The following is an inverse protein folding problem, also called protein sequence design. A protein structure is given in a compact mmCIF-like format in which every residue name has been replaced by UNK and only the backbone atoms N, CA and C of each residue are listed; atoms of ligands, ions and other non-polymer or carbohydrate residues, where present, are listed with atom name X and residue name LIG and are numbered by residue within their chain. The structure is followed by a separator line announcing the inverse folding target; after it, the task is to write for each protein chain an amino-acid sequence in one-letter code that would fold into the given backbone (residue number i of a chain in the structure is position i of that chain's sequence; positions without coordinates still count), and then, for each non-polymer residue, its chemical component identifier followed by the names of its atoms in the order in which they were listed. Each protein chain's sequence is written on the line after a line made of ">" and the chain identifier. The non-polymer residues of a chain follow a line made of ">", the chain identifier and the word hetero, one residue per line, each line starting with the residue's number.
data_IF_694268673364
#
_entry.id   IF_694268673364
#
_cell.length_a   1.000
_cell.length_b   1.000
_cell.length_c   1.000
_cell.angle_alpha   90.00
_cell.angle_beta   90.00
_cell.angle_gamma   90.00
#
_symmetry.space_group_name_H-M   'P 1'
#
loop_
_entity.id
_entity.type
_entity.pdbx_description
1 polymer ?
#
# COMPACT_ATOMS: atom_id res chain seq x y z
N UNK A 1 23.44 17.49 -10.16
CA UNK A 1 23.60 18.31 -11.30
C UNK A 1 22.92 19.30 -11.20
N UNK A 2 23.09 20.49 -11.48
CA UNK A 2 22.20 21.90 -10.64
C UNK A 2 21.12 22.58 -12.34
N UNK A 3 20.27 22.71 -12.41
CA UNK A 3 19.81 23.51 -13.42
C UNK A 3 19.26 24.76 -12.55
N UNK A 4 19.74 25.43 -13.26
CA UNK A 4 19.54 27.17 -12.89
C UNK A 4 18.20 27.64 -13.55
N UNK A 5 17.22 28.04 -12.77
CA UNK A 5 15.82 27.83 -12.80
C UNK A 5 16.02 29.84 -12.85
N UNK A 6 15.75 30.34 -14.04
CA UNK A 6 15.77 32.13 -13.60
C UNK A 6 14.54 32.06 -12.68
N UNK A 7 14.94 33.10 -11.66
CA UNK A 7 13.67 33.62 -10.53
C UNK A 7 13.32 34.66 -11.27
N UNK A 8 11.79 34.74 -11.36
CA UNK A 8 10.80 35.25 -11.91
C UNK A 8 10.59 36.08 -10.70
N UNK A 9 10.88 37.53 -10.71
CA UNK A 9 10.52 38.57 -9.84
C UNK A 9 9.24 38.51 -9.13
N UNK A 10 9.12 38.00 -8.00
CA UNK A 10 7.61 37.86 -7.54
C UNK A 10 7.07 36.66 -6.61
N UNK A 11 7.86 36.00 -6.48
CA UNK A 11 7.27 35.34 -5.41
C UNK A 11 7.82 35.34 -3.92
N UNK A 12 7.24 35.85 -3.11
CA UNK A 12 7.25 35.44 -1.52
C UNK A 12 7.16 34.29 -1.30
N UNK A 13 7.99 33.79 -0.43
CA UNK A 13 7.66 32.64 0.30
C UNK A 13 5.81 32.37 1.19
N UNK A 14 5.41 33.06 0.34
CA UNK A 14 3.98 32.43 0.94
C UNK A 14 3.33 30.98 1.39
N UNK A 15 4.09 30.47 2.55
CA UNK A 15 3.88 29.50 3.01
C UNK A 15 2.03 29.06 2.79
N UNK A 16 1.29 28.91 1.83
CA UNK A 16 0.09 28.70 2.15
C UNK A 16 -0.56 27.93 3.68
N UNK A 17 -1.14 28.26 4.18
CA UNK A 17 -1.66 27.66 5.58
C UNK A 17 -2.49 26.41 4.93
N UNK A 18 -2.07 25.18 5.83
CA UNK A 18 -3.02 23.94 5.01
C UNK A 18 -4.12 24.03 5.67
N UNK A 19 -4.94 23.54 4.36
CA UNK A 19 -5.64 23.57 4.45
C UNK A 19 -6.66 21.89 4.77
N UNK A 20 -7.76 22.14 5.52
CA UNK A 20 -8.46 20.80 5.52
C UNK A 20 -8.74 20.00 4.47
N UNK A 21 -9.52 18.78 4.51
CA UNK A 21 -10.13 18.09 3.40
C UNK A 21 -11.20 18.66 2.73
N UNK A 22 -11.61 19.20 1.83
CA UNK A 22 -12.92 19.26 1.15
C UNK A 22 -13.82 18.34 1.79
N UNK A 23 -14.17 17.19 1.52
CA UNK A 23 -14.82 16.38 2.00
C UNK A 23 -15.02 15.95 3.61
N UNK A 24 -14.33 16.70 4.66
CA UNK A 24 -14.55 17.27 5.87
C UNK A 24 -15.72 18.56 6.04
N UNK A 25 -14.72 19.26 5.62
CA UNK A 25 -15.22 20.94 5.10
C UNK A 25 -16.06 21.49 4.69
N UNK A 26 -16.19 21.17 3.36
CA UNK A 26 -17.49 21.39 2.64
C UNK A 26 -16.83 22.87 2.17
N UNK A 27 -16.00 23.09 2.08
CA UNK A 27 -15.35 24.39 1.85
C UNK A 27 -14.86 23.78 -0.40
N UNK A 28 -15.18 24.41 -0.80
CA UNK A 28 -14.78 24.61 -2.00
C UNK A 28 -13.16 25.00 -2.04
N UNK A 29 -12.16 24.20 -2.94
CA UNK A 29 -10.52 24.36 -2.55
C UNK A 29 -10.34 24.14 -4.41
N UNK A 30 -11.16 24.65 -5.20
CA UNK A 30 -10.46 24.06 -6.38
C UNK A 30 -9.88 25.65 -7.05
N UNK A 31 -9.98 26.91 -6.14
CA UNK A 31 -9.36 28.20 -6.22
C UNK A 31 -7.79 28.19 -5.87
N UNK A 32 -7.62 26.80 -5.44
CA UNK A 32 -6.08 26.66 -4.78
C UNK A 32 -5.71 25.81 -5.35
N UNK A 33 -6.66 24.53 -6.23
CA UNK A 33 -5.87 23.42 -6.93
C UNK A 33 -6.96 22.43 -7.46
N UNK A 34 -7.42 22.69 -8.23
CA UNK A 34 -8.20 21.74 -9.18
C UNK A 34 -7.51 20.07 -8.97
N UNK A 35 -6.18 20.11 -9.50
CA UNK A 35 -5.88 18.99 -9.34
C UNK A 35 -5.63 17.99 -8.57
N UNK A 36 -5.47 19.03 -7.02
CA UNK A 36 -5.09 18.17 -5.88
C UNK A 36 -6.68 17.76 -5.31
N UNK A 37 -7.64 18.38 -5.94
CA UNK A 37 -9.12 18.20 -5.43
C UNK A 37 -9.27 17.26 -6.11
N UNK A 38 -9.27 16.45 -7.34
CA UNK A 38 -9.94 15.60 -8.19
C UNK A 38 -8.82 14.59 -7.72
N UNK A 39 -7.99 14.58 -7.17
CA UNK A 39 -7.02 13.24 -6.60
C UNK A 39 -8.15 13.33 -5.13
N UNK A 40 -8.27 13.98 -4.56
CA UNK A 40 -8.74 13.77 -3.16
C UNK A 40 -10.25 12.91 -3.07
N UNK A 41 -10.80 13.77 -4.21
CA UNK A 41 -12.11 12.55 -4.11
C UNK A 41 -12.36 11.22 -4.57
N UNK A 42 -11.06 11.35 -5.52
CA UNK A 42 -11.12 9.79 -5.92
C UNK A 42 -10.86 9.15 -4.73
N UNK A 43 -9.65 9.29 -3.57
CA UNK A 43 -8.97 8.97 -3.15
C UNK A 43 -9.78 8.57 -1.26
N UNK A 44 -10.63 8.41 -1.68
CA UNK A 44 -11.74 7.66 -0.31
C UNK A 44 -11.76 5.89 -0.54
N UNK A 45 -11.87 5.22 -1.63
CA UNK A 45 -11.62 3.81 -1.22
C UNK A 45 -10.01 3.50 -1.51
N UNK A 46 -9.52 3.97 -2.05
CA UNK A 46 -7.82 3.46 -1.98
C UNK A 46 -7.58 3.60 -0.13
N UNK A 47 -7.76 4.43 0.35
CA UNK A 47 -7.39 4.99 1.74
C UNK A 47 -8.27 4.33 2.72
N UNK A 48 -9.24 3.59 2.55
CA UNK A 48 -9.96 2.51 3.21
C UNK A 48 -9.58 1.60 2.77
N UNK A 49 -9.34 0.96 2.04
CA UNK A 49 -8.11 -0.47 1.54
C UNK A 49 -7.53 -0.21 2.39
N UNK A 50 -6.56 0.91 1.97
CA UNK A 50 -5.31 0.56 2.79
C UNK A 50 -5.31 0.59 4.92
N UNK A 51 -5.93 1.13 5.06
CA UNK A 51 -6.53 0.96 7.02
C UNK A 51 -6.72 -0.50 6.84
N UNK A 52 -7.93 -0.84 6.40
CA UNK A 52 -7.99 -2.34 6.52
C UNK A 52 -7.13 -3.16 6.03
N UNK A 53 -6.35 -3.48 5.19
CA UNK A 53 -5.40 -3.69 4.90
C UNK A 53 -3.75 -3.78 5.93
N UNK A 54 -3.66 -2.50 6.55
CA UNK A 54 -3.20 -2.34 7.49
C UNK A 54 -3.30 -2.81 8.74
N UNK A 55 -4.44 -2.94 9.49
CA UNK A 55 -5.20 -3.33 10.15
C UNK A 55 -5.20 -5.33 10.12
N UNK A 56 -5.75 -5.62 9.53
CA UNK A 56 -5.15 -7.22 9.29
C UNK A 56 -3.80 -7.64 9.61
N UNK A 57 -2.83 -6.59 8.65
CA UNK A 57 -1.61 -6.87 9.01
C UNK A 57 -0.92 -7.06 10.44
N UNK A 58 -1.72 -5.95 11.39
CA UNK A 58 -1.52 -5.78 12.60
C UNK A 58 -1.94 -6.68 13.48
N UNK A 59 -3.37 -7.25 13.28
CA UNK A 59 -3.97 -8.47 13.62
C UNK A 59 -2.75 -9.85 13.66
N UNK A 60 -2.48 -9.81 12.32
CA UNK A 60 -1.81 -10.79 11.61
C UNK A 60 0.06 -10.84 12.46
N UNK A 61 0.23 -9.55 13.20
CA UNK A 61 1.69 -9.68 13.79
C UNK A 61 1.01 -10.29 15.08
N UNK A 62 -0.13 -9.87 16.07
CA UNK A 62 -0.45 -10.41 17.37
C UNK A 62 -0.05 -11.77 16.93
N UNK A 63 -1.06 -12.53 16.46
CA UNK A 63 -1.27 -14.05 15.86
C UNK A 63 0.05 -14.65 15.60
N UNK A 64 1.05 -13.93 15.30
CA UNK A 64 2.85 -14.18 14.85
C UNK A 64 3.42 -14.45 16.43
N UNK A 65 3.09 -13.80 17.01
CA UNK A 65 3.77 -13.42 18.11
C UNK A 65 3.33 -14.68 18.96
N UNK A 66 1.96 -14.26 19.35
CA UNK A 66 1.37 -15.81 19.69
C UNK A 66 1.18 -17.34 19.79
N UNK A 67 1.34 -17.55 18.15
CA UNK A 67 1.88 -18.81 17.36
C UNK A 67 3.05 -19.08 17.47
N UNK A 68 4.11 -18.30 17.70
CA UNK A 68 5.14 -18.64 18.48
C UNK A 68 5.52 -18.89 19.57
N UNK A 69 5.19 -18.12 20.37
CA UNK A 69 5.29 -18.60 21.86
C UNK A 69 4.23 -19.92 22.42
N UNK A 70 3.42 -19.81 21.76
CA UNK A 70 2.60 -21.25 22.15
C UNK A 70 2.85 -22.44 20.94
N UNK A 71 3.69 -22.31 20.20
CA UNK A 71 4.19 -23.53 19.34
C UNK A 71 2.60 -24.16 18.83
N UNK A 72 1.77 -23.21 18.30
CA UNK A 72 0.47 -23.37 18.32
C UNK A 72 0.48 -22.79 16.35
N UNK A 73 -1.05 -23.38 15.57
CA UNK A 73 -1.09 -23.64 14.35
C UNK A 73 -1.77 -22.07 13.91
N UNK A 74 -1.80 -21.27 14.94
CA UNK A 74 -2.28 -19.74 14.68
C UNK A 74 -1.10 -19.24 14.24
N UNK A 75 0.49 -19.88 13.95
CA UNK A 75 1.27 -19.07 13.03
C UNK A 75 1.00 -19.45 11.55
N UNK A 76 0.06 -20.46 11.25
CA UNK A 76 -0.36 -20.37 9.56
C UNK A 76 -1.30 -19.28 9.51
N UNK A 77 -2.46 -19.31 10.70
CA UNK A 77 -3.04 -18.58 10.35
C UNK A 77 -3.07 -16.92 9.92
N UNK A 78 -2.07 -16.70 10.87
CA UNK A 78 -1.32 -15.50 11.49
C UNK A 78 -0.84 -15.12 9.64
N UNK A 79 0.42 -16.19 8.92
CA UNK A 79 0.93 -16.27 7.44
C UNK A 79 -0.62 -16.08 6.39
N UNK A 80 -1.86 -16.44 6.81
CA UNK A 80 -3.00 -16.22 5.90
C UNK A 80 -3.59 -14.85 5.64
N UNK A 81 -3.65 -14.42 7.02
CA UNK A 81 -4.28 -12.78 7.27
C UNK A 81 -2.93 -11.92 6.59
N UNK A 82 -1.58 -12.19 6.84
CA UNK A 82 -0.17 -11.47 6.31
C UNK A 82 -0.71 -11.25 4.64
N UNK A 83 -1.26 -12.47 4.27
CA UNK A 83 -1.15 -13.26 2.76
C UNK A 83 -2.35 -11.77 2.25
N UNK A 84 -3.37 -11.90 2.84
CA UNK A 84 -4.82 -11.25 2.71
C UNK A 84 -4.11 -9.42 3.04
N UNK A 85 -4.02 -9.17 3.91
CA UNK A 85 -3.78 -7.87 4.48
C UNK A 85 -2.42 -7.22 3.56
N UNK A 86 -1.28 -7.81 3.38
CA UNK A 86 -0.32 -7.20 2.75
C UNK A 86 -1.26 -7.56 1.14
N UNK A 87 -1.84 -7.94 0.56
CA UNK A 87 -2.58 -7.57 -0.83
C UNK A 87 -3.23 -6.57 -1.06
N UNK A 88 -3.92 -6.53 0.19
CA UNK A 88 -5.06 -5.87 0.19
C UNK A 88 -4.51 -4.21 -0.13
N UNK A 89 -3.19 -3.89 1.19
CA UNK A 89 -2.26 -2.87 0.64
C UNK A 89 -1.35 -2.51 -0.49
N UNK A 90 -1.00 -3.64 -1.09
CA UNK A 90 -0.58 -3.44 -2.29
C UNK A 90 -1.84 -2.64 -3.56
N UNK A 91 -2.86 -3.27 -3.52
CA UNK A 91 -3.68 -3.12 -4.53
C UNK A 91 -4.28 -1.40 -3.90
N UNK A 92 -4.73 -1.43 -2.60
CA UNK A 92 -4.54 0.36 -2.45
C UNK A 92 -3.57 1.53 -2.54
N UNK A 93 -2.60 1.15 -2.83
CA UNK A 93 -1.60 1.81 -3.46
C UNK A 93 -1.37 1.51 -5.06
N UNK A 94 -1.62 0.78 -5.57
CA UNK A 94 -1.16 0.63 -7.08
C UNK A 94 -2.94 1.86 -7.49
N UNK A 95 -4.10 1.08 -6.54
CA UNK A 95 -5.13 2.55 -6.61
C UNK A 95 -5.17 4.33 -6.60
N UNK A 96 -4.30 3.86 -5.41
CA UNK A 96 -3.68 5.22 -5.74
C UNK A 96 -2.77 6.22 -6.46
N UNK A 97 -2.02 5.23 -7.11
CA UNK A 97 -0.79 5.47 -8.68
C UNK A 97 -2.02 5.87 -9.57
N UNK A 98 -3.05 4.68 -9.68
CA UNK A 98 -3.95 5.28 -10.79
C UNK A 98 -4.48 6.07 -10.85
N UNK A 99 -5.19 6.78 -9.73
CA UNK A 99 -6.12 8.01 -9.67
C UNK A 99 -4.93 9.36 -9.63
N UNK A 100 -3.66 8.71 -8.98
CA UNK A 100 -2.88 10.16 -9.54
C UNK A 100 -2.96 10.45 -10.91
N UNK A 101 -2.02 9.15 -11.52
CA UNK A 101 -2.12 8.99 -13.38
C UNK A 101 -3.53 9.60 -13.61
N UNK A 102 -4.47 8.90 -13.36
CA UNK A 102 -5.44 9.72 -14.40
C UNK A 102 -5.60 11.00 -14.09
N UNK A 103 -5.62 11.78 -13.06
CA UNK A 103 -5.83 13.34 -12.90
C UNK A 103 -4.75 14.14 -13.38
N UNK A 104 -3.66 12.99 -13.49
CA UNK A 104 -1.90 14.50 -14.02
C UNK A 104 -1.85 13.80 -15.20
N UNK A 105 -2.31 12.46 -16.00
CA UNK A 105 -1.66 12.70 -17.32
C UNK A 105 -1.71 13.27 -18.23
N UNK A 106 -3.40 13.77 -18.24
CA UNK A 106 -3.87 15.10 -19.19
C UNK A 106 -3.21 16.36 -19.25
N UNK A 107 -2.95 16.64 -18.10
CA UNK A 107 -2.30 18.34 -17.82
C UNK A 107 -0.62 18.25 -17.49
N UNK A 108 -0.11 16.63 -17.48
CA UNK A 108 1.21 17.11 -17.89
C UNK A 108 1.56 16.67 -19.69
N UNK A 109 0.61 16.65 -20.81
CA UNK A 109 1.14 16.79 -22.04
C UNK A 109 0.91 17.89 -22.51
N UNK A 110 2.21 18.20 -23.20
CA UNK A 110 2.96 19.00 -24.03
C UNK A 110 1.74 20.23 -24.11
N UNK A 111 1.78 21.43 -24.21
CA UNK A 111 0.87 22.69 -25.09
C UNK A 111 0.73 21.99 -26.27
N UNK A 112 -0.46 22.49 -27.38
CA UNK A 112 -0.89 22.53 -28.67
C UNK A 112 0.50 23.24 -29.39
N UNK A 113 1.51 24.55 -28.74
CA UNK A 113 2.29 24.73 -28.98
C UNK A 113 3.77 24.30 -28.74
N UNK A 114 3.57 23.11 -28.54
CA UNK A 114 5.04 21.55 -28.29
C UNK A 114 5.67 22.25 -26.56
N UNK A 115 5.33 23.67 -25.81
CA UNK A 115 6.03 23.46 -24.85
C UNK A 115 5.73 22.22 -23.83
N UNK A 116 7.21 22.14 -22.90
CA UNK A 116 6.69 21.32 -21.70
C UNK A 116 5.94 22.03 -20.78
N UNK A 117 4.71 21.13 -20.39
CA UNK A 117 4.20 21.26 -19.19
C UNK A 117 4.25 21.82 -17.59
N UNK A 118 4.01 22.94 -17.41
CA UNK A 118 4.33 23.92 -16.39
C UNK A 118 4.13 23.46 -14.81
N UNK A 119 3.16 22.02 -15.25
CA UNK A 119 3.02 21.10 -14.11
C UNK A 119 3.93 20.22 -13.90
N UNK A 120 4.42 19.94 -12.74
CA UNK A 120 5.19 19.06 -12.77
C UNK A 120 4.61 18.08 -10.82
N UNK A 121 4.46 16.76 -11.34
CA UNK A 121 4.02 16.27 -9.96
C UNK A 121 5.42 15.10 -9.18
N UNK A 122 5.69 15.41 -7.97
CA UNK A 122 6.59 13.93 -7.23
C UNK A 122 5.95 13.33 -6.25
N UNK A 123 5.90 12.44 -6.27
CA UNK A 123 5.65 11.54 -4.81
C UNK A 123 6.37 11.50 -3.73
N UNK A 124 5.99 11.83 -2.33
CA UNK A 124 6.78 11.64 -1.05
C UNK A 124 7.45 10.68 -0.51
N UNK A 125 7.81 10.59 0.62
CA UNK A 125 8.87 9.69 1.39
C UNK A 125 7.65 8.99 1.76
N UNK A 126 6.51 9.33 2.55
CA UNK A 126 5.64 8.32 3.01
C UNK A 126 4.91 7.39 2.29
N UNK A 127 4.71 7.83 0.91
CA UNK A 127 4.17 7.07 -0.58
C UNK A 127 5.29 6.09 -0.73
N UNK A 128 6.52 6.73 -0.77
CA UNK A 128 7.47 5.30 -0.62
C UNK A 128 7.46 4.48 0.34
N UNK A 129 7.40 4.84 1.13
CA UNK A 129 7.40 3.62 2.30
C UNK A 129 6.18 2.74 2.52
N UNK A 130 4.71 3.03 2.29
CA UNK A 130 3.44 2.42 1.62
C UNK A 130 3.81 1.31 0.87
N UNK A 131 4.50 1.69 -0.59
CA UNK A 131 4.63 1.16 -1.49
C UNK A 131 5.89 -0.01 -1.05
N UNK A 132 6.84 0.28 -0.17
CA UNK A 132 7.73 -0.67 -0.53
C UNK A 132 7.29 -1.52 0.91
N UNK A 133 6.13 -1.18 1.95
CA UNK A 133 6.00 -2.48 3.01
C UNK A 133 5.26 -3.31 2.73
N UNK A 134 5.21 -3.86 1.36
CA UNK A 134 4.70 -5.16 1.03
C UNK A 134 6.16 -5.74 0.92
N UNK A 135 7.05 -5.77 0.87
CA UNK A 135 8.26 -6.30 1.45
C UNK A 135 8.46 -7.09 2.37
N UNK A 136 8.53 -6.24 3.43
CA UNK A 136 8.68 -6.88 4.30
C UNK A 136 7.55 -7.83 5.18
N UNK A 137 6.20 -7.86 4.63
CA UNK A 137 5.32 -8.61 4.93
C UNK A 137 5.51 -9.74 4.10
N UNK A 138 5.91 -9.85 2.97
CA UNK A 138 5.91 -10.85 2.25
C UNK A 138 7.19 -11.74 2.67
N UNK A 139 8.12 -11.09 3.40
CA UNK A 139 9.47 -11.86 4.09
C UNK A 139 8.66 -12.59 5.61
N UNK A 140 7.77 -11.60 6.00
CA UNK A 140 7.55 -12.28 7.43
C UNK A 140 6.51 -13.94 6.80
N UNK A 141 5.75 -13.49 5.73
CA UNK A 141 5.21 -14.76 5.06
C UNK A 141 5.81 -16.20 4.80
N UNK A 142 6.43 -15.62 4.39
CA UNK A 142 8.21 -16.64 4.12
C UNK A 142 8.24 -17.12 5.39
N UNK A 143 8.86 -16.26 6.62
CA UNK A 143 9.75 -16.77 7.64
C UNK A 143 8.61 -17.42 8.40
N UNK A 144 7.62 -17.04 8.53
CA UNK A 144 6.52 -17.73 9.34
C UNK A 144 5.90 -19.27 8.77
N UNK A 145 6.13 -19.18 7.38
CA UNK A 145 5.79 -20.58 6.42
C UNK A 145 6.89 -21.27 6.81
N UNK A 146 7.76 -21.15 6.53
CA UNK A 146 9.34 -21.89 7.09
C UNK A 146 9.19 -22.20 8.47
N UNK A 147 9.29 -21.63 9.35
CA UNK A 147 9.20 -21.81 10.62
C UNK A 147 8.17 -22.72 11.10
N UNK A 148 7.24 -23.05 10.45
CA UNK A 148 6.25 -24.02 10.68
C UNK A 148 6.24 -24.86 10.05
N UNK A 149 6.89 -25.38 9.08
CA UNK A 149 7.33 -26.57 8.39
C UNK A 149 8.01 -27.31 9.16
N UNK A 150 9.26 -26.20 9.57
CA UNK A 150 10.50 -26.72 10.53
C UNK A 150 10.19 -27.39 11.66
N UNK A 151 8.74 -26.82 12.41
CA UNK A 151 8.25 -27.61 13.37
C UNK A 151 7.93 -29.01 13.39
N UNK A 152 7.01 -28.98 12.14
CA UNK A 152 6.59 -30.67 11.69
C UNK A 152 7.18 -31.21 10.66
N UNK A 153 8.34 -31.70 11.03
CA UNK A 153 8.98 -32.26 10.05
C UNK A 153 8.17 -33.50 9.29
N UNK A 154 7.64 -34.27 10.23
CA UNK A 154 6.61 -35.79 9.15
C UNK A 154 5.81 -35.23 8.44
N UNK A 155 5.49 -35.73 7.39
CA UNK A 155 4.18 -35.14 6.65
C UNK A 155 3.07 -35.10 7.21
N UNK A 156 2.68 -36.63 8.34
CA UNK A 156 1.17 -36.79 8.62
C UNK A 156 0.89 -35.90 9.65
N UNK A 157 1.97 -35.02 9.89
CA UNK A 157 1.71 -33.90 11.13
C UNK A 157 1.32 -32.94 10.64
N UNK A 158 2.24 -32.61 9.40
CA UNK A 158 1.84 -31.20 8.14
C UNK A 158 -0.09 -31.24 7.70
N UNK A 159 -0.37 -32.80 7.43
CA UNK A 159 -1.32 -32.90 7.38
C UNK A 159 -2.77 -32.91 8.47
N UNK A 160 -2.11 -32.46 9.44
CA UNK A 160 -3.75 -32.58 10.12
C UNK A 160 -3.95 -31.02 10.35
N UNK A 161 -3.13 -29.97 9.70
CA UNK A 161 -3.68 -28.51 10.05
C UNK A 161 -3.81 -28.07 9.01
N UNK A 162 -3.42 -28.57 7.44
CA UNK A 162 -3.56 -28.64 6.33
C UNK A 162 -4.77 -28.83 5.86
N UNK A 163 -5.92 -28.63 5.81
CA UNK A 163 -7.01 -29.78 5.04
C UNK A 163 -7.14 -30.01 3.74
N UNK A 164 -6.58 -31.02 3.43
CA UNK A 164 -6.38 -31.63 1.92
C UNK A 164 -5.10 -32.09 1.46
N UNK A 165 -3.99 -32.07 2.55
CA UNK A 165 -2.54 -32.30 2.05
C UNK A 165 -2.80 -33.52 2.41
N UNK A 166 -3.40 -34.57 2.94
CA UNK A 166 -3.56 -36.08 2.86
C UNK A 166 -4.11 -36.81 1.78
N UNK A 167 -4.94 -36.02 0.91
CA UNK A 167 -5.69 -36.46 -0.55
C UNK A 167 -4.51 -36.32 -1.64
N UNK A 168 -3.81 -35.48 -1.58
CA UNK A 168 -2.81 -35.29 -2.52
C UNK A 168 -1.75 -36.29 -2.05
N UNK A 169 -1.48 -36.74 -0.91
CA UNK A 169 -0.64 -37.82 -0.46
C UNK A 169 -0.79 -39.03 -1.29
N UNK A 170 -2.48 -39.39 -1.11
CA UNK A 170 -3.00 -40.72 -1.42
C UNK A 170 -3.40 -40.98 -2.89
N UNK A 171 -3.02 -39.92 -3.36
CA UNK A 171 -2.91 -39.39 -5.19
C UNK A 171 -1.71 -39.87 -5.86
N UNK A 172 -0.58 -39.69 -5.32
CA UNK A 172 0.87 -39.64 -5.11
C UNK A 172 1.82 -41.37 -4.68
N UNK A 173 0.81 -42.08 -4.13
CA UNK A 173 1.05 -43.55 -3.64
C UNK A 173 -0.02 -44.33 -3.87
#
# INVERSE_FOLDING_TARGET
>A
MMVNKKKFKGQRDYVEPCQWNPIYTGNDLTDFSFATVGILIRLGVPTLMHIIGAFLCFIAFFFAIFGYFKKDSRSVISAIFYVIGGLTVSMSVLQFVCVVDDEMAPRMKPNAAGEPSSFSYRYGYSFMAAALSFLPAQLCIYLQTQMYFQRYPTPREKSKVIPGLEDLRNLFL
#
